data_IF_474126318355
#
_entry.id   IF_474126318355
#
_cell.length_a   1.000
_cell.length_b   1.000
_cell.length_c   1.000
_cell.angle_alpha   90.00
_cell.angle_beta   90.00
_cell.angle_gamma   90.00
#
_symmetry.space_group_name_H-M   'P 1'
#
loop_
_entity.id
_entity.type
_entity.pdbx_description
1 polymer ?
#
# COMPACT_ATOMS: atom_id res chain seq x y z
N UNK A 1 -10.13 39.95 -20.42
CA UNK A 1 -9.08 40.08 -20.10
C UNK A 1 -8.51 38.70 -19.60
N UNK A 2 -7.16 38.96 -19.88
CA UNK A 2 -6.28 37.35 -19.72
C UNK A 2 -5.92 37.68 -18.01
N UNK A 3 -6.02 36.21 -17.69
CA UNK A 3 -5.47 36.36 -16.34
C UNK A 3 -4.17 36.57 -16.32
N UNK A 4 -3.47 37.63 -15.71
CA UNK A 4 -1.94 37.42 -15.21
C UNK A 4 -1.15 35.95 -14.43
N UNK A 5 -1.16 34.84 -14.50
CA UNK A 5 -0.25 33.86 -13.70
C UNK A 5 1.29 34.44 -13.38
N UNK A 6 1.42 34.79 -11.90
CA UNK A 6 2.60 35.20 -11.34
C UNK A 6 3.25 33.91 -11.36
N UNK A 7 3.28 32.82 -11.59
CA UNK A 7 4.40 32.12 -11.77
C UNK A 7 5.35 31.84 -12.55
N UNK A 8 5.28 32.93 -13.64
CA UNK A 8 6.46 33.62 -14.79
C UNK A 8 6.94 34.41 -14.69
N UNK A 9 7.53 35.20 -13.24
CA UNK A 9 7.94 36.05 -13.07
C UNK A 9 9.54 35.85 -11.77
N UNK A 10 9.37 34.66 -11.44
CA UNK A 10 10.15 34.65 -10.75
C UNK A 10 12.44 34.57 -11.76
N UNK A 11 13.32 35.73 -11.08
CA UNK A 11 14.07 35.32 -11.98
C UNK A 11 14.91 33.91 -11.80
N UNK A 12 15.81 33.83 -12.99
CA UNK A 12 15.98 31.81 -13.10
C UNK A 12 16.81 31.99 -12.17
N UNK A 13 17.39 32.65 -11.39
CA UNK A 13 18.46 31.96 -9.82
C UNK A 13 17.65 31.97 -8.64
N UNK A 14 16.55 32.30 -8.61
CA UNK A 14 15.36 31.90 -7.39
C UNK A 14 14.95 30.51 -7.71
N UNK A 15 14.68 29.93 -9.49
CA UNK A 15 13.98 29.10 -9.59
C UNK A 15 15.08 27.97 -9.33
N UNK A 16 16.15 28.18 -9.49
CA UNK A 16 17.59 27.43 -9.64
C UNK A 16 17.79 26.99 -8.46
N UNK A 17 17.94 28.29 -7.66
CA UNK A 17 17.89 27.76 -5.92
C UNK A 17 17.09 26.57 -5.17
N UNK A 18 15.69 26.89 -5.32
CA UNK A 18 14.59 26.11 -5.02
C UNK A 18 14.63 24.91 -5.71
N UNK A 19 15.44 24.63 -6.51
CA UNK A 19 15.34 23.40 -7.20
C UNK A 19 16.25 22.83 -6.63
N UNK A 20 17.69 23.47 -6.28
CA UNK A 20 18.24 23.10 -5.79
C UNK A 20 17.88 22.31 -4.37
N UNK A 21 17.28 23.17 -3.57
CA UNK A 21 17.24 23.10 -1.96
C UNK A 21 16.29 21.82 -2.11
N UNK A 22 15.05 21.80 -3.19
CA UNK A 22 14.26 20.24 -3.32
C UNK A 22 14.79 19.20 -4.06
N UNK A 23 16.30 19.45 -4.38
CA UNK A 23 17.34 17.96 -4.67
C UNK A 23 17.94 17.68 -3.57
N UNK A 24 18.34 18.93 -2.99
CA UNK A 24 19.09 18.67 -1.67
C UNK A 24 18.20 17.96 -0.35
N UNK A 25 17.17 18.28 -0.54
CA UNK A 25 16.02 17.78 0.54
C UNK A 25 15.68 16.69 -0.17
N UNK A 26 16.15 16.09 -0.96
CA UNK A 26 15.27 14.49 -1.40
C UNK A 26 14.02 14.80 -1.42
N UNK A 27 13.05 15.84 -1.72
CA UNK A 27 11.74 15.97 -2.63
C UNK A 27 11.86 15.53 -3.76
N UNK A 28 12.58 15.68 -4.44
CA UNK A 28 12.83 15.31 -6.20
C UNK A 28 13.50 14.15 -6.49
N UNK A 29 12.41 12.70 -5.64
CA UNK A 29 12.69 11.91 -5.94
C UNK A 29 11.75 11.01 -7.42
N UNK A 30 11.24 11.97 -8.21
CA UNK A 30 10.55 11.73 -9.49
C UNK A 30 11.63 11.49 -10.62
N UNK A 31 12.23 10.03 -10.03
CA UNK A 31 13.49 9.86 -11.20
C UNK A 31 12.38 9.29 -12.36
N UNK A 32 12.11 10.33 -13.35
CA UNK A 32 11.33 9.79 -14.62
C UNK A 32 12.00 8.56 -15.20
N UNK A 33 11.87 7.02 -15.04
CA UNK A 33 12.15 6.57 -16.01
C UNK A 33 10.75 6.43 -17.06
N UNK A 34 11.03 7.66 -17.94
CA UNK A 34 10.96 7.19 -19.44
C UNK A 34 10.86 6.20 -19.58
N UNK A 35 9.57 5.44 -19.98
CA UNK A 35 9.45 4.24 -20.81
C UNK A 35 9.26 2.72 -19.66
N UNK A 36 9.68 2.56 -18.70
CA UNK A 36 9.67 1.38 -17.98
C UNK A 36 8.44 1.06 -17.24
N UNK A 37 7.75 0.26 -18.36
CA UNK A 37 5.55 -0.45 -17.36
C UNK A 37 6.02 -0.55 -16.09
N UNK A 38 5.62 0.31 -15.28
CA UNK A 38 5.09 -0.14 -13.44
C UNK A 38 5.20 -1.61 -13.81
N UNK A 39 5.91 -2.46 -12.66
CA UNK A 39 6.01 -3.91 -12.87
C UNK A 39 4.42 -4.26 -11.72
N UNK A 40 3.73 -5.33 -12.50
CA UNK A 40 2.75 -6.08 -11.61
C UNK A 40 3.03 -6.58 -10.53
N UNK A 41 2.78 -6.17 -9.08
CA UNK A 41 2.71 -6.61 -7.78
C UNK A 41 2.88 -8.21 -7.72
N UNK A 42 3.84 -9.62 -7.67
CA UNK A 42 3.60 -10.44 -7.25
C UNK A 42 2.94 -11.02 -5.82
N UNK A 43 2.43 -11.51 -5.76
CA UNK A 43 1.82 -12.65 -4.52
C UNK A 43 2.26 -12.14 -3.24
N UNK A 44 3.76 -12.45 -3.36
CA UNK A 44 4.30 -11.78 -2.07
C UNK A 44 4.26 -10.50 -1.78
N UNK A 45 4.08 -9.49 -3.09
CA UNK A 45 4.35 -7.99 -2.75
C UNK A 45 2.72 -7.88 -2.33
N UNK A 46 2.00 -8.10 -2.46
CA UNK A 46 0.09 -7.87 -2.16
C UNK A 46 0.37 -8.74 -0.59
N UNK A 47 1.07 -9.64 -0.06
CA UNK A 47 1.16 -10.15 1.29
C UNK A 47 1.76 -9.58 1.71
N UNK A 48 3.22 -8.63 1.73
CA UNK A 48 3.62 -7.73 2.28
C UNK A 48 3.06 -6.53 2.66
N UNK A 49 2.20 -6.10 1.67
CA UNK A 49 1.41 -4.84 1.35
C UNK A 49 -0.21 -4.84 2.78
N UNK A 50 -0.09 -6.05 2.39
CA UNK A 50 -1.64 -6.26 3.36
C UNK A 50 -0.89 -6.10 4.96
N UNK A 51 -0.03 -7.39 5.18
CA UNK A 51 0.22 -7.33 6.43
C UNK A 51 1.19 -5.74 7.14
N UNK A 52 1.45 -4.96 6.25
CA UNK A 52 1.89 -3.63 6.84
C UNK A 52 0.62 -2.81 7.04
N UNK A 53 -0.31 -3.19 6.20
CA UNK A 53 -1.22 -2.01 6.09
C UNK A 53 -2.17 -2.23 7.22
N UNK A 54 -2.50 -3.87 7.55
CA UNK A 54 -3.30 -4.08 8.94
C UNK A 54 -2.22 -3.72 10.27
N UNK A 55 -0.98 -3.56 9.98
CA UNK A 55 -0.39 -3.30 11.65
C UNK A 55 -0.82 -1.42 11.72
N UNK A 56 -0.70 -0.95 10.82
CA UNK A 56 -0.83 0.71 10.89
C UNK A 56 -2.42 0.90 10.68
N UNK A 57 -3.22 0.24 10.25
CA UNK A 57 -4.43 0.25 9.52
C UNK A 57 -5.61 0.72 10.99
N UNK A 58 -6.12 2.09 11.16
CA UNK A 58 -7.00 2.07 12.24
C UNK A 58 -8.48 2.93 11.62
N UNK A 59 -9.41 2.10 11.24
CA UNK A 59 -10.12 2.62 10.63
C UNK A 59 -11.46 1.31 10.42
N UNK A 60 -12.66 1.61 9.39
CA UNK A 60 -13.48 1.15 9.30
C UNK A 60 -12.62 -0.25 7.82
N UNK A 61 -12.87 -1.14 7.76
CA UNK A 61 -12.58 -2.62 7.50
C UNK A 61 -12.74 -2.34 5.87
N UNK A 62 -13.73 -1.12 5.27
CA UNK A 62 -14.02 -1.02 3.94
C UNK A 62 -12.83 -0.11 2.87
N UNK A 63 -12.22 0.66 4.12
CA UNK A 63 -11.37 1.48 3.45
C UNK A 63 -10.03 1.17 3.63
N UNK A 64 -9.76 -0.32 3.82
CA UNK A 64 -8.58 -1.34 4.01
C UNK A 64 -8.04 -1.41 2.77
N UNK A 65 -8.80 -1.77 2.11
CA UNK A 65 -7.89 -1.97 0.64
C UNK A 65 -7.58 -0.63 -0.30
N UNK A 66 -8.03 0.41 -0.04
CA UNK A 66 -7.52 1.92 -0.36
C UNK A 66 -5.93 1.70 0.54
N UNK A 67 -6.00 2.00 1.68
CA UNK A 67 -4.20 1.81 2.27
C UNK A 67 -3.08 0.69 1.33
N UNK A 68 -3.47 -0.37 1.04
CA UNK A 68 -3.05 -1.72 0.53
C UNK A 68 -2.72 -0.89 -1.11
N UNK A 69 -3.44 -0.08 -1.51
CA UNK A 69 -3.48 0.13 -3.19
C UNK A 69 -2.40 1.36 -2.97
N UNK A 70 -2.45 2.08 -1.91
CA UNK A 70 -0.99 3.44 -1.55
C UNK A 70 0.15 2.62 -1.42
N UNK A 71 -0.08 1.90 -0.34
CA UNK A 71 1.34 1.12 0.01
C UNK A 71 2.09 0.41 -1.30
N UNK A 72 1.17 -0.24 -2.32
CA UNK A 72 1.37 -0.38 -3.35
C UNK A 72 1.79 0.64 -4.56
N UNK A 73 1.44 1.04 -4.67
CA UNK A 73 1.78 2.69 -5.85
C UNK A 73 3.41 3.11 -5.18
N UNK A 74 3.33 3.52 -3.96
CA UNK A 74 4.25 4.01 -3.31
C UNK A 74 5.39 3.31 -3.39
N UNK A 75 5.36 2.15 -3.46
CA UNK A 75 6.59 1.00 -4.07
C UNK A 75 6.82 0.73 -5.07
N UNK A 76 5.98 1.09 -6.54
CA UNK A 76 6.03 1.58 -7.95
C UNK A 76 5.76 0.91 -8.59
N UNK A 77 4.69 0.15 -7.66
CA UNK A 77 3.77 -1.23 -8.45
C UNK A 77 2.38 -0.68 -9.66
N UNK A 78 2.21 -1.14 -9.91
CA UNK A 78 0.80 -0.82 -11.14
C UNK A 78 -0.39 -1.99 -10.58
N UNK A 79 -1.38 -1.06 -10.12
CA UNK A 79 -2.01 -1.70 -8.97
C UNK A 79 -3.89 -2.27 -9.48
N UNK A 80 -4.04 -1.30 -11.23
CA UNK A 80 -4.75 -1.74 -11.85
C UNK A 80 -5.22 -3.37 -12.08
N UNK A 81 -5.03 -3.98 -11.85
CA UNK A 81 -5.49 -5.81 -11.77
C UNK A 81 -5.14 -6.24 -10.18
N UNK A 82 -4.75 -5.59 -9.45
CA UNK A 82 -5.22 -5.74 -8.02
C UNK A 82 -6.51 -5.53 -7.38
N UNK A 83 -7.95 -6.50 -7.40
CA UNK A 83 -8.82 -6.34 -7.03
C UNK A 83 -9.39 -6.70 -5.86
N UNK A 84 -10.12 -6.21 -5.01
CA UNK A 84 -10.23 -5.31 -3.46
C UNK A 84 -10.37 -7.28 -3.30
N UNK A 85 -11.22 -7.96 -4.05
CA UNK A 85 -11.65 -9.78 -3.66
C UNK A 85 -10.14 -9.99 -3.40
N UNK A 86 -8.62 -9.97 -4.17
CA UNK A 86 -7.26 -10.24 -4.15
C UNK A 86 -6.47 -9.81 -2.97
N UNK A 87 -7.00 -8.72 -2.68
CA UNK A 87 -6.81 -7.96 -1.61
C UNK A 87 -7.47 -8.73 -0.04
N UNK A 88 -8.79 -8.93 -0.10
CA UNK A 88 -9.39 -9.63 1.05
C UNK A 88 -8.90 -11.50 1.50
N UNK A 89 -8.82 -11.99 -0.34
CA UNK A 89 -8.43 -13.19 0.10
C UNK A 89 -7.07 -13.12 1.19
N UNK A 90 -6.09 -12.37 0.50
CA UNK A 90 -5.07 -12.29 0.74
C UNK A 90 -4.84 -12.37 2.38
N UNK A 91 -5.23 -11.38 2.94
CA UNK A 91 -5.71 -11.29 4.31
C UNK A 91 -6.34 -12.27 5.62
N UNK A 92 -7.48 -12.52 4.39
CA UNK A 92 -7.73 -14.15 5.22
C UNK A 92 -7.31 -15.04 4.95
N UNK A 93 -6.19 -15.41 4.35
CA UNK A 93 -5.07 -16.41 4.19
C UNK A 93 -4.28 -16.07 4.92
N UNK A 94 -3.98 -14.96 5.47
CA UNK A 94 -2.68 -14.80 6.28
C UNK A 94 -3.33 -14.63 8.10
N UNK A 95 -4.40 -14.50 8.04
CA UNK A 95 -4.95 -14.94 9.44
C UNK A 95 -5.22 -16.25 9.49
N UNK A 96 -5.97 -16.56 8.53
CA UNK A 96 -5.72 -18.60 8.75
C UNK A 96 -4.90 -19.20 8.95
N UNK A 97 -3.59 -18.47 8.04
CA UNK A 97 -2.49 -19.67 8.59
C UNK A 97 -1.56 -19.00 10.25
N UNK A 98 -2.19 -18.08 10.74
CA UNK A 98 -1.75 -17.61 11.93
C UNK A 98 -0.51 -16.30 11.44
N UNK A 99 -0.41 -16.12 10.30
CA UNK A 99 1.01 -14.94 10.39
C UNK A 99 0.74 -13.84 11.28
N UNK A 100 -0.91 -13.44 11.06
CA UNK A 100 -1.35 -12.16 11.82
C UNK A 100 -2.31 -12.39 12.18
N UNK A 101 -2.82 -11.29 12.96
CA UNK A 101 -4.30 -11.47 13.93
C UNK A 101 -5.21 -10.58 12.87
N UNK A 102 -6.21 -11.09 13.19
CA UNK A 102 -7.75 -10.41 12.79
C UNK A 102 -7.83 -9.24 13.30
N UNK A 103 -7.15 -8.29 12.68
CA UNK A 103 -7.26 -6.69 13.51
C UNK A 103 -8.30 -5.94 13.03
N UNK A 104 -9.36 -6.47 11.59
CA UNK A 104 -10.36 -5.86 11.15
C UNK A 104 -11.28 -6.15 11.61
N UNK A 105 -11.59 -7.28 12.67
CA UNK A 105 -12.52 -8.40 12.57
C UNK A 105 -13.50 -8.62 11.56
N UNK A 106 -13.11 -9.21 10.43
CA UNK A 106 -14.17 -9.26 9.59
C UNK A 106 -13.76 -10.66 9.24
N UNK A 107 -13.07 -11.63 9.85
CA UNK A 107 -13.14 -13.44 9.86
C UNK A 107 -14.13 -13.68 10.94
N UNK A 108 -15.01 -14.43 9.94
CA UNK A 108 -16.35 -15.30 11.15
C UNK A 108 -15.78 -15.93 11.79
N UNK A 109 -15.98 -16.47 13.17
CA UNK A 109 -14.99 -17.38 14.05
C UNK A 109 -15.30 -18.66 13.60
N UNK A 110 -16.97 -18.93 13.59
CA UNK A 110 -17.75 -19.97 13.24
C UNK A 110 -16.76 -21.24 12.51
N UNK A 111 -16.30 -20.97 11.26
CA UNK A 111 -14.85 -21.52 10.96
C UNK A 111 -14.19 -22.20 10.82
N UNK A 112 -13.25 -21.04 11.91
CA UNK A 112 -11.90 -20.81 12.25
C UNK A 112 -11.75 -21.26 13.65
N UNK A 113 -13.08 -21.64 14.55
CA UNK A 113 -13.19 -22.36 15.63
C UNK A 113 -12.58 -23.66 15.51
N UNK A 114 -13.58 -24.49 14.44
CA UNK A 114 -13.50 -25.59 13.77
C UNK A 114 -12.20 -26.06 13.73
N UNK A 115 -12.03 -25.14 12.84
CA UNK A 115 -10.38 -25.90 11.99
C UNK A 115 -9.29 -25.65 13.01
N UNK A 116 -9.24 -24.30 13.67
CA UNK A 116 -8.38 -25.18 15.15
C UNK A 116 -8.34 -25.88 16.10
N UNK A 117 -9.93 -26.00 16.33
CA UNK A 117 -9.75 -27.23 17.68
C UNK A 117 -9.68 -28.76 16.73
N UNK A 118 -9.55 -28.91 15.17
CA UNK A 118 -9.03 -30.14 14.61
C UNK A 118 -7.38 -29.68 14.54
N UNK A 119 -6.95 -29.03 14.80
CA UNK A 119 -5.53 -28.75 14.93
C UNK A 119 -4.81 -28.77 16.27
N UNK A 120 -5.22 -28.60 17.05
CA UNK A 120 -5.31 -28.56 18.55
C UNK A 120 -5.37 -30.03 19.47
N UNK A 121 -4.67 -31.22 18.90
CA UNK A 121 -4.30 -32.44 19.75
C UNK A 121 -2.82 -32.64 20.37
N UNK A 122 -2.65 -32.62 21.41
CA UNK A 122 -1.50 -32.22 22.33
C UNK A 122 -0.39 -32.72 21.87
N UNK A 123 1.19 -32.46 21.53
CA UNK A 123 2.43 -33.08 21.43
C UNK A 123 2.81 -32.63 22.88
N UNK A 124 1.91 -33.88 23.94
CA UNK A 124 2.39 -34.25 25.37
C UNK A 124 2.56 -35.31 25.47
#
# INVERSE_FOLDING_TARGET
MKKHDPLLEAPDDVIEEVLEEERRAGLLQHGRRRGRRLPYPHGSDIARAVREAAAMYIGHPDGFPDLVYELLKARGFYTGFVTVKRIWRTYERLVKKGVMRDVLGVINDNEYRRLRSDADLPQT
#
